data_IF_090973368470
#
_entry.id   IF_090973368470
#
_cell.length_a   1.000
_cell.length_b   1.000
_cell.length_c   1.000
_cell.angle_alpha   90.00
_cell.angle_beta   90.00
_cell.angle_gamma   90.00
#
_symmetry.space_group_name_H-M   'P 1'
#
loop_
_entity.id
_entity.type
_entity.pdbx_description
1 polymer ?
#
# COMPACT_ATOMS: atom_id res chain seq x y z
N UNK A 1 -10.26 9.02 9.42
CA UNK A 1 -9.92 9.63 8.01
C UNK A 1 -10.44 9.23 6.49
N UNK A 2 -10.70 10.69 5.90
CA UNK A 2 -10.99 10.70 4.67
C UNK A 2 -10.87 9.27 3.58
N UNK A 3 -11.85 8.48 3.27
CA UNK A 3 -11.58 7.35 2.37
C UNK A 3 -11.22 7.37 1.49
N UNK A 4 -10.64 8.22 0.77
CA UNK A 4 -10.22 9.15 -0.32
C UNK A 4 -8.54 9.18 0.02
N UNK A 5 -8.29 9.64 1.05
CA UNK A 5 -6.53 9.90 1.41
C UNK A 5 -6.09 8.40 2.08
N UNK A 6 -7.12 7.72 2.55
CA UNK A 6 -6.56 6.10 2.84
C UNK A 6 -6.30 5.29 1.44
N UNK A 7 -7.57 5.03 0.46
CA UNK A 7 -7.04 4.53 -0.95
C UNK A 7 -6.38 4.84 -1.25
N UNK A 8 -5.76 6.32 -1.77
CA UNK A 8 -5.07 6.10 -2.89
C UNK A 8 -3.67 6.50 -2.02
N UNK A 9 -3.40 6.85 -1.12
CA UNK A 9 -2.32 6.50 -0.40
C UNK A 9 -1.90 4.88 -0.41
N UNK A 10 -2.75 3.79 0.20
CA UNK A 10 -2.24 2.43 0.00
C UNK A 10 -2.65 1.99 -1.33
N UNK A 11 -2.52 2.82 -2.54
CA UNK A 11 -2.40 1.81 -3.73
C UNK A 11 -1.45 2.35 -4.38
N UNK A 12 -0.92 3.55 -3.89
CA UNK A 12 0.22 3.56 -4.37
C UNK A 12 1.29 4.05 -3.19
N UNK A 13 1.67 2.87 -2.14
CA UNK A 13 2.76 3.09 -1.25
C UNK A 13 3.52 2.71 -1.62
N UNK A 14 3.84 1.47 -2.18
CA UNK A 14 5.09 0.63 -2.65
C UNK A 14 6.01 1.59 -3.24
N UNK A 15 5.40 2.71 -4.19
CA UNK A 15 6.24 3.49 -4.79
C UNK A 15 6.80 5.17 -3.63
N UNK A 16 5.99 5.10 -2.14
CA UNK A 16 6.30 6.15 -1.49
C UNK A 16 7.22 5.91 -0.27
N UNK A 17 8.10 4.48 -0.43
CA UNK A 17 8.87 4.18 0.69
C UNK A 17 9.82 4.46 0.88
N UNK A 18 10.62 5.56 -0.49
CA UNK A 18 11.45 6.55 0.32
C UNK A 18 10.74 8.28 -0.12
N UNK A 19 9.96 8.53 0.53
CA UNK A 19 9.24 9.32 0.54
C UNK A 19 10.19 10.47 2.03
N UNK A 20 10.66 11.67 1.59
CA UNK A 20 11.04 12.17 2.74
C UNK A 20 10.23 12.04 4.31
N UNK A 21 10.44 11.98 5.06
CA UNK A 21 10.05 11.46 6.64
C UNK A 21 9.76 10.40 6.64
N UNK A 22 9.87 8.93 5.51
CA UNK A 22 10.06 7.89 5.84
C UNK A 22 10.96 7.12 5.99
N UNK A 23 11.27 6.37 7.37
CA UNK A 23 12.42 5.51 7.88
C UNK A 23 11.80 4.47 7.20
N UNK A 24 12.72 3.22 7.00
CA UNK A 24 12.99 1.70 6.06
C UNK A 24 13.83 1.50 7.47
N UNK A 25 13.71 0.00 7.68
CA UNK A 25 14.85 -0.85 8.85
C UNK A 25 14.65 -1.99 8.10
N UNK A 26 15.11 -2.69 7.32
CA UNK A 26 15.36 -4.56 7.36
C UNK A 26 15.13 -5.60 8.94
N UNK A 27 13.95 -6.16 9.15
CA UNK A 27 14.21 -6.53 9.94
C UNK A 27 14.46 -8.21 10.47
N UNK A 28 15.20 -8.57 8.86
CA UNK A 28 15.64 -10.06 8.22
C UNK A 28 14.26 -10.32 7.78
N UNK A 29 14.64 -12.23 7.96
CA UNK A 29 13.97 -13.28 6.37
C UNK A 29 12.73 -12.73 7.58
N UNK A 30 11.45 -13.76 7.08
CA UNK A 30 10.26 -13.85 7.83
C UNK A 30 9.69 -14.80 6.48
N UNK A 31 8.10 -15.11 6.49
CA UNK A 31 7.30 -15.38 6.09
C UNK A 31 5.42 -14.43 5.93
N UNK A 32 5.00 -14.59 4.66
CA UNK A 32 3.72 -14.26 4.35
C UNK A 32 2.91 -15.10 5.32
N UNK A 33 1.82 -14.62 5.34
CA UNK A 33 0.77 -15.40 5.49
C UNK A 33 -0.08 -16.82 4.81
N UNK A 34 0.55 -16.71 3.54
CA UNK A 34 0.53 -17.88 2.23
C UNK A 34 1.71 -18.74 2.64
N UNK A 35 2.39 -18.38 3.62
CA UNK A 35 3.75 -18.95 3.61
C UNK A 35 5.00 -18.73 2.67
N UNK A 36 4.98 -17.46 1.98
CA UNK A 36 6.18 -17.32 0.78
C UNK A 36 7.37 -16.89 1.73
N UNK A 37 8.46 -17.47 1.67
CA UNK A 37 9.48 -16.91 1.74
C UNK A 37 9.77 -15.02 1.07
N UNK A 38 9.77 -14.45 2.96
CA UNK A 38 9.75 -13.15 2.54
C UNK A 38 10.97 -11.82 3.15
N UNK A 39 11.48 -10.74 2.46
CA UNK A 39 12.01 -10.15 3.41
C UNK A 39 11.57 -9.19 3.75
N UNK A 40 11.98 -9.02 5.10
CA UNK A 40 11.04 -7.83 6.18
C UNK A 40 11.28 -6.51 6.24
N UNK A 41 10.87 -5.77 5.68
CA UNK A 41 10.91 -4.16 5.59
C UNK A 41 9.86 -3.47 6.59
N UNK A 42 10.78 -3.00 8.10
CA UNK A 42 9.90 -2.10 8.91
C UNK A 42 9.78 -0.93 7.87
N UNK A 43 8.60 -0.28 8.03
CA UNK A 43 8.57 1.17 7.76
C UNK A 43 7.74 2.07 8.70
N UNK A 44 8.47 3.22 9.56
CA UNK A 44 8.24 4.07 10.14
C UNK A 44 8.09 5.73 9.59
N UNK A 45 7.48 6.69 10.21
CA UNK A 45 7.62 8.05 9.94
C UNK A 45 8.13 8.89 10.71
N UNK A 46 8.53 10.28 10.43
CA UNK A 46 8.84 11.08 11.37
C UNK A 46 8.35 12.77 10.35
N UNK A 47 7.56 13.37 11.83
CA UNK A 47 7.18 14.69 11.17
C UNK A 47 6.03 14.50 9.28
N UNK A 48 5.48 13.22 9.01
CA UNK A 48 4.99 13.11 8.00
C UNK A 48 3.92 12.28 8.46
N UNK A 49 2.68 12.42 7.86
CA UNK A 49 1.74 12.07 7.39
C UNK A 49 0.36 12.43 8.82
N UNK A 50 -0.30 11.67 8.60
CA UNK A 50 -1.83 12.51 9.77
C UNK A 50 -1.20 11.27 10.85
N UNK A 51 -1.00 9.86 10.54
CA UNK A 51 -0.54 9.15 11.69
C UNK A 51 0.91 9.13 11.84
N UNK A 52 1.86 9.52 12.23
CA UNK A 52 3.25 9.45 12.63
C UNK A 52 3.97 8.54 13.14
N UNK A 53 2.75 8.25 14.08
CA UNK A 53 3.29 7.48 15.46
C UNK A 53 3.27 5.52 14.85
N UNK A 54 2.29 5.59 13.63
CA UNK A 54 2.09 4.09 13.07
C UNK A 54 3.36 3.72 12.95
N UNK A 55 3.49 2.09 13.16
CA UNK A 55 4.63 1.37 12.18
C UNK A 55 3.70 0.51 11.31
N UNK A 56 4.69 -0.08 10.27
CA UNK A 56 4.40 -1.00 9.23
C UNK A 56 5.48 -2.04 9.45
N UNK A 57 5.00 -3.00 9.07
CA UNK A 57 6.14 -4.53 8.73
C UNK A 57 5.81 -4.37 7.00
N UNK A 58 6.45 -4.23 5.83
CA UNK A 58 6.30 -5.00 4.54
C UNK A 58 6.98 -6.13 4.32
N UNK A 59 5.94 -7.36 3.69
CA UNK A 59 6.91 -8.13 3.19
C UNK A 59 7.09 -8.53 1.44
N UNK A 60 8.19 -8.55 1.87
CA UNK A 60 8.33 -8.36 0.18
C UNK A 60 9.11 -9.78 -0.33
N UNK A 61 8.39 -10.33 -1.29
CA UNK A 61 8.54 -12.29 -1.53
C UNK A 61 9.77 -11.87 -2.11
N UNK A 62 10.80 -12.65 -2.03
CA UNK A 62 12.12 -13.06 -2.39
C UNK A 62 11.61 -13.72 -3.76
N UNK A 63 10.96 -14.47 -4.30
CA UNK A 63 10.86 -14.76 -5.86
C UNK A 63 10.22 -13.31 -6.83
N UNK A 64 9.23 -12.71 -6.02
CA UNK A 64 8.51 -12.30 -6.90
C UNK A 64 9.30 -10.55 -6.81
N UNK A 65 9.92 -10.36 -5.34
CA UNK A 65 10.34 -8.97 -5.57
C UNK A 65 9.16 -7.84 -5.75
N UNK A 66 7.82 -8.24 -5.17
CA UNK A 66 6.72 -7.54 -4.66
C UNK A 66 6.61 -7.38 -3.19
N UNK A 67 5.79 -6.15 -2.87
CA UNK A 67 5.33 -6.72 -1.26
C UNK A 67 4.40 -6.88 -1.85
N UNK A 68 3.75 -8.64 -0.81
CA UNK A 68 2.56 -9.38 -1.42
C UNK A 68 1.52 -9.60 0.20
N UNK A 69 2.59 -8.47 0.88
CA UNK A 69 1.89 -8.40 2.53
C UNK A 69 2.49 -7.05 3.38
N UNK A 70 1.38 -6.54 4.00
CA UNK A 70 1.93 -5.19 4.77
C UNK A 70 1.29 -6.05 6.76
N UNK A 71 2.07 -5.82 7.56
CA UNK A 71 0.99 -5.91 9.28
C UNK A 71 1.47 -4.16 9.16
N UNK A 72 -0.45 -3.86 9.94
CA UNK A 72 0.04 -2.69 10.90
C UNK A 72 -0.16 -2.60 12.24
N UNK A 73 0.91 -1.49 12.68
CA UNK A 73 1.07 -1.63 14.05
C UNK A 73 0.70 0.21 14.33
N UNK A 74 -0.60 0.36 15.57
CA UNK A 74 -1.25 1.56 16.09
C UNK A 74 0.09 2.65 16.00
N UNK A 75 0.75 1.82 17.32
CA UNK A 75 1.76 2.13 17.99
C UNK A 75 3.54 1.65 17.36
N UNK A 76 4.35 2.34 16.91
CA UNK A 76 5.73 1.70 17.03
C UNK A 76 6.19 0.86 17.98
N UNK A 77 6.06 1.04 19.36
CA UNK A 77 6.47 0.06 20.16
C UNK A 77 5.10 -0.99 20.89
N UNK A 78 4.34 -1.08 19.53
CA UNK A 78 3.36 -2.25 19.63
C UNK A 78 4.21 -3.49 19.45
N UNK A 79 3.93 -4.37 20.16
CA UNK A 79 4.62 -5.84 20.06
C UNK A 79 3.99 -6.80 18.80
N UNK A 80 3.00 -6.54 18.65
CA UNK A 80 2.17 -7.38 17.61
C UNK A 80 1.23 -6.32 16.74
N UNK A 81 0.52 -7.13 15.45
CA UNK A 81 0.30 -5.96 14.51
C UNK A 81 -1.24 -6.00 15.15
N UNK A 82 -2.05 -4.81 14.27
CA UNK A 82 -3.34 -4.66 14.88
C UNK A 82 -4.08 -5.83 13.83
N UNK A 83 -2.96 -5.58 12.42
CA UNK A 83 -3.67 -6.81 11.12
C UNK A 83 -2.69 -6.91 10.50
N UNK A 84 -2.39 -7.77 9.83
CA UNK A 84 -1.95 -8.15 8.70
C UNK A 84 -3.13 -8.59 7.23
N UNK A 85 -2.65 -7.85 5.73
CA UNK A 85 -3.09 -8.07 4.72
C UNK A 85 -2.27 -8.20 4.13
N UNK A 86 -2.87 -8.71 2.37
CA UNK A 86 -2.42 -8.90 1.16
C UNK A 86 -2.42 -7.68 0.85
N UNK A 87 -1.18 -8.19 -0.06
CA UNK A 87 -1.01 -6.94 -1.24
C UNK A 87 -1.16 -7.76 -2.28
N UNK A 88 -2.19 -8.27 -3.07
CA UNK A 88 -2.28 -9.18 -3.71
C UNK A 88 -2.92 -8.45 -5.34
N UNK A 89 -3.03 -9.75 -6.26
CA UNK A 89 -3.90 -8.82 -7.74
C UNK A 89 -3.55 -7.70 -8.32
N UNK A 90 -1.85 -7.78 -8.43
CA UNK A 90 -0.70 -7.46 -9.28
C UNK A 90 -0.98 -6.79 -10.45
N UNK A 91 -1.40 -6.10 -11.25
CA UNK A 91 -1.58 -6.08 -13.00
C UNK A 91 -1.13 -4.51 -13.02
N UNK A 92 -0.51 -4.99 -14.61
CA UNK A 92 0.01 -3.61 -15.11
C UNK A 92 -0.70 -2.39 -15.30
N UNK A 93 -0.65 -1.00 -15.21
CA UNK A 93 -1.46 0.37 -15.32
C UNK A 93 -0.49 1.05 -16.23
N UNK A 94 -0.31 0.73 -17.70
CA UNK A 94 0.77 1.69 -18.40
C UNK A 94 2.28 0.86 -17.92
N UNK A 95 3.30 1.71 -17.24
CA UNK A 95 4.38 1.53 -16.50
C UNK A 95 4.09 1.57 -15.23
N UNK A 96 3.13 1.18 -14.73
CA UNK A 96 2.86 1.12 -12.95
C UNK A 96 2.49 -0.47 -12.82
N UNK A 97 3.39 -1.18 -12.20
CA UNK A 97 2.55 -2.43 -11.52
C UNK A 97 1.70 -2.06 -10.27
N UNK A 98 0.29 -2.26 -10.33
CA UNK A 98 -0.31 -2.04 -8.86
C UNK A 98 -0.97 -3.34 -8.81
N UNK A 99 -1.52 -3.02 -7.10
CA UNK A 99 -1.70 -4.09 -7.26
C UNK A 99 -3.51 -3.78 -5.98
N UNK A 100 -4.37 -4.04 -6.53
CA UNK A 100 -5.85 -4.39 -6.15
C UNK A 100 -6.14 -4.13 -5.16
N UNK A 101 -5.73 -6.11 -4.59
CA UNK A 101 -6.15 -6.75 -3.61
C UNK A 101 -5.89 -6.49 -2.22
N UNK A 102 -6.15 -6.11 -1.07
CA UNK A 102 -5.78 -5.78 0.30
C UNK A 102 -6.52 -6.80 0.91
N UNK A 103 -6.65 -7.91 1.10
CA UNK A 103 -7.51 -9.07 1.50
C UNK A 103 -6.76 -9.95 3.18
N UNK A 104 -7.76 -9.76 3.61
CA UNK A 104 -7.47 -10.34 5.30
C UNK A 104 -7.22 -11.81 4.91
N UNK A 105 -7.14 -12.92 5.97
CA UNK A 105 -6.32 -13.91 5.48
C UNK A 105 -8.02 -14.66 5.13
N UNK A 106 -9.09 -14.35 6.05
CA UNK A 106 -10.26 -14.80 6.09
C UNK A 106 -11.77 -14.03 5.19
N UNK A 107 -11.37 -12.92 4.42
CA UNK A 107 -11.85 -11.77 3.47
C UNK A 107 -11.30 -11.47 2.50
N UNK A 108 -11.92 -11.35 1.74
CA UNK A 108 -11.00 -10.67 0.58
C UNK A 108 -11.61 -9.29 -0.28
N UNK A 109 -10.98 -7.97 -0.20
CA UNK A 109 -11.36 -6.89 -0.17
C UNK A 109 -10.59 -6.42 -1.52
N UNK A 110 -11.06 -5.41 -1.91
CA UNK A 110 -10.13 -4.89 -3.06
C UNK A 110 -10.83 -3.15 -3.94
N UNK A 111 -9.62 -2.78 -4.27
CA UNK A 111 -9.78 -1.33 -5.21
C UNK A 111 -10.01 -1.46 -6.27
N UNK A 112 -11.32 -0.96 -6.96
CA UNK A 112 -11.48 -1.46 -8.13
C UNK A 112 -11.69 0.23 -9.28
N UNK A 113 -11.74 -0.41 -10.21
CA UNK A 113 -11.47 0.38 -11.22
C UNK A 113 -10.40 1.56 -11.47
N UNK A 114 -9.22 0.37 -11.10
CA UNK A 114 -8.07 1.59 -11.38
C UNK A 114 -7.59 1.64 -12.91
N UNK A 115 -7.50 3.30 -13.24
CA UNK A 115 -7.28 3.75 -14.53
C UNK A 115 -5.74 4.37 -14.33
N UNK A 116 -4.50 4.24 -15.37
CA UNK A 116 -3.91 4.94 -15.56
C UNK A 116 -3.62 5.73 -16.85
N UNK A 117 -3.61 7.18 -16.83
CA UNK A 117 -3.54 7.55 -17.74
C UNK A 117 -2.40 8.68 -18.20
N UNK A 118 -1.57 9.43 -18.85
CA UNK A 118 -0.54 10.56 -18.90
C UNK A 118 -0.92 11.15 -19.20
N UNK A 119 -2.07 11.79 -19.57
CA UNK A 119 -2.57 12.45 -19.55
C UNK A 119 -4.47 12.63 -19.00
N UNK A 120 -4.81 13.74 -18.34
CA UNK A 120 -6.10 13.74 -17.92
C UNK A 120 -6.64 15.27 -18.52
N UNK A 121 -7.79 15.20 -19.22
CA UNK A 121 -8.90 15.76 -19.41
C UNK A 121 -9.22 16.83 -18.66
N UNK A 122 -8.92 18.51 -19.11
CA UNK A 122 -9.16 19.63 -18.41
C UNK A 122 -10.25 19.50 -17.71
N UNK A 123 -10.32 20.20 -16.68
CA UNK A 123 -11.82 19.95 -15.48
C UNK A 123 -11.96 18.84 -15.06
N UNK A 124 -10.95 17.79 -14.79
CA UNK A 124 -11.52 16.84 -14.16
C UNK A 124 -11.53 16.82 -12.79
N UNK A 125 -9.96 17.61 -12.24
CA UNK A 125 -10.19 17.58 -10.92
C UNK A 125 -10.64 19.15 -10.38
N UNK A 126 -11.39 19.70 -11.07
CA UNK A 126 -12.01 20.80 -10.39
C UNK A 126 -13.71 20.78 -10.84
N UNK A 127 -14.16 19.73 -11.19
CA UNK A 127 -15.98 19.36 -11.82
C UNK A 127 -16.56 19.15 -10.45
N UNK A 128 -17.72 20.46 -10.58
CA UNK A 128 -18.75 20.07 -9.52
C UNK A 128 -19.72 18.97 -9.75
N UNK A 129 -19.20 18.24 -10.88
CA UNK A 129 -19.96 16.48 -11.23
C UNK A 129 -19.67 15.68 -11.45
N UNK A 130 -20.10 14.44 -11.27
CA UNK A 130 -19.07 13.21 -11.39
C UNK A 130 -18.78 13.45 -13.19
N UNK A 131 -17.52 13.30 -13.28
CA UNK A 131 -17.12 13.33 -15.20
C UNK A 131 -17.27 11.50 -15.34
N UNK A 132 -16.84 11.35 -16.02
CA UNK A 132 -16.97 10.29 -17.55
C UNK A 132 -15.47 9.27 -16.83
N UNK A 133 -15.86 8.33 -16.63
CA UNK A 133 -15.11 7.19 -16.44
C UNK A 133 -13.85 7.39 -17.44
N UNK A 134 -12.61 7.38 -16.41
CA UNK A 134 -11.36 7.25 -17.74
C UNK A 134 -11.18 5.56 -18.03
N UNK A 135 -10.68 5.61 -19.19
CA UNK A 135 -10.65 4.10 -19.67
C UNK A 135 -8.84 3.89 -19.69
#
# INVERSE_FOLDING_TARGET
>A
MPIWINNSYWLVMPFKLKDSGVTLTYKGEGKTMDGAAADILQMTFKNVGVTPQNRYELLVNRVTNLIEEWAYFPKATDAQPAFRRRWNDYTKHGQLLLAAGRDEATKPSRLDNIAAAQTIPEGIMTSKTPVAKLK
#
